data_IF_191310159151
#
_entry.id   IF_191310159151
#
_cell.length_a   1.000
_cell.length_b   1.000
_cell.length_c   1.000
_cell.angle_alpha   90.00
_cell.angle_beta   90.00
_cell.angle_gamma   90.00
#
_symmetry.space_group_name_H-M   'P 1'
#
loop_
_entity.id
_entity.type
_entity.pdbx_description
1 polymer ?
#
# COMPACT_ATOMS: atom_id res chain seq x y z
N UNK A 1 18.80 -14.50 -2.31
CA UNK A 1 18.85 -13.07 -1.97
C UNK A 1 19.89 -13.05 -1.53
N UNK A 2 21.13 -12.60 -1.31
CA UNK A 2 21.74 -12.01 -0.80
C UNK A 2 22.19 -11.75 0.71
N UNK A 3 20.63 -11.57 1.41
CA UNK A 3 20.43 -10.43 2.18
C UNK A 3 20.79 -12.06 3.35
N UNK A 4 20.71 -13.23 3.06
CA UNK A 4 20.20 -14.90 4.20
C UNK A 4 18.82 -14.31 5.47
N UNK A 5 18.12 -13.86 4.62
CA UNK A 5 16.70 -13.94 5.09
C UNK A 5 16.02 -14.60 4.39
N UNK A 6 14.80 -15.56 4.71
CA UNK A 6 13.96 -16.48 4.62
C UNK A 6 12.37 -15.20 3.82
N UNK A 7 11.53 -15.89 2.90
CA UNK A 7 10.56 -14.79 2.51
C UNK A 7 9.99 -14.93 3.65
N UNK A 8 9.38 -15.66 4.73
CA UNK A 8 8.78 -15.18 5.79
C UNK A 8 9.14 -14.20 6.76
N UNK A 9 10.45 -14.27 6.90
CA UNK A 9 11.03 -13.74 7.67
C UNK A 9 11.62 -12.15 7.13
N UNK A 10 11.38 -11.70 5.57
CA UNK A 10 11.37 -11.08 4.77
C UNK A 10 10.04 -10.08 4.82
N UNK A 11 8.83 -11.05 5.06
CA UNK A 11 7.79 -10.36 4.51
C UNK A 11 7.26 -10.13 6.55
N UNK A 12 7.64 -10.74 6.92
CA UNK A 12 7.27 -10.37 8.85
C UNK A 12 8.29 -8.75 8.50
N UNK A 13 9.29 -8.57 8.61
CA UNK A 13 10.14 -7.21 8.44
C UNK A 13 9.31 -5.97 7.64
N UNK A 14 8.72 -6.55 6.12
CA UNK A 14 7.66 -5.51 5.76
C UNK A 14 6.90 -5.01 6.26
N UNK A 15 5.85 -6.18 7.35
CA UNK A 15 4.62 -5.96 8.19
C UNK A 15 4.71 -4.98 9.13
N UNK A 16 5.97 -4.95 9.83
CA UNK A 16 6.20 -4.05 10.81
C UNK A 16 6.49 -2.69 10.80
N UNK A 17 6.80 -2.08 9.57
CA UNK A 17 6.64 -0.76 8.93
C UNK A 17 5.27 -0.53 8.44
N UNK A 18 4.30 -1.64 8.05
CA UNK A 18 3.17 -1.16 7.93
C UNK A 18 2.01 -1.31 9.22
N UNK A 19 1.23 0.17 9.62
CA UNK A 19 0.39 0.63 10.82
C UNK A 19 -0.75 -0.11 10.75
N UNK A 20 -0.88 -0.69 9.19
CA UNK A 20 -2.36 -1.91 9.12
C UNK A 20 -1.63 -3.16 9.84
N UNK A 21 -0.84 -3.71 9.74
CA UNK A 21 -0.62 -5.01 10.08
C UNK A 21 -0.02 -5.80 9.36
N UNK A 22 -0.23 -5.46 8.19
CA UNK A 22 -0.26 -6.82 7.02
C UNK A 22 0.20 -6.02 5.78
N UNK A 23 0.54 -7.07 4.60
CA UNK A 23 0.97 -6.05 3.35
C UNK A 23 -0.68 -5.78 2.84
N UNK A 24 -0.58 -5.27 1.96
CA UNK A 24 -1.92 -4.84 0.82
C UNK A 24 -1.88 -5.81 0.34
N UNK A 25 -3.04 -5.91 -0.28
CA UNK A 25 -3.03 -6.92 -1.48
C UNK A 25 -3.12 -6.34 -3.15
N UNK A 26 -3.61 -6.79 -3.99
CA UNK A 26 -3.51 -6.12 -5.38
C UNK A 26 -4.73 -5.23 -5.74
N UNK A 27 -5.88 -6.00 -5.26
CA UNK A 27 -7.37 -5.28 -5.13
C UNK A 27 -7.02 -4.15 -4.51
N UNK A 28 -6.45 -4.28 -3.55
CA UNK A 28 -6.66 -3.15 -3.06
C UNK A 28 -6.35 -1.86 -3.40
N UNK A 29 -5.23 -2.15 -4.50
CA UNK A 29 -4.77 -1.05 -5.03
C UNK A 29 -5.61 -0.95 -6.25
N UNK A 30 -6.12 -2.03 -7.06
CA UNK A 30 -6.77 -1.94 -7.96
C UNK A 30 -7.95 -1.04 -7.83
N UNK A 31 -8.69 -1.15 -6.31
CA UNK A 31 -9.96 -0.57 -6.03
C UNK A 31 -9.74 1.37 -5.87
N UNK A 32 -8.22 1.50 -5.38
CA UNK A 32 -7.90 3.01 -5.38
C UNK A 32 -7.96 3.48 -6.75
N UNK A 33 -7.23 3.11 -7.49
CA UNK A 33 -7.21 3.30 -9.02
C UNK A 33 -8.54 3.86 -9.57
N UNK A 34 -9.27 2.04 -9.89
CA UNK A 34 -10.75 2.60 -9.97
C UNK A 34 -11.45 4.15 -9.32
N UNK A 35 -11.48 4.29 -8.68
CA UNK A 35 -12.10 5.32 -7.73
C UNK A 35 -11.46 6.35 -8.20
N UNK A 36 -9.86 6.45 -8.60
CA UNK A 36 -9.12 7.79 -9.31
C UNK A 36 -9.85 8.19 -10.31
N UNK A 37 -10.02 6.79 -11.09
CA UNK A 37 -10.91 6.73 -12.70
C UNK A 37 -12.32 7.31 -12.39
N UNK A 38 -12.72 7.24 -11.45
CA UNK A 38 -14.50 7.45 -11.52
C UNK A 38 -14.13 8.62 -11.35
N UNK A 39 -15.90 8.88 -11.33
CA UNK A 39 -16.96 10.08 -11.01
C UNK A 39 -16.86 10.92 -9.94
N UNK A 40 -16.93 9.74 -8.91
CA UNK A 40 -16.42 10.07 -7.55
C UNK A 40 -15.32 11.00 -6.74
N UNK A 41 -14.55 11.10 -8.11
CA UNK A 41 -13.12 11.64 -7.82
C UNK A 41 -12.81 12.81 -8.79
N UNK A 42 -14.08 13.38 -9.45
CA UNK A 42 -14.19 14.21 -10.57
C UNK A 42 -13.28 15.72 -10.33
N UNK A 43 -12.98 16.03 -8.56
CA UNK A 43 -12.45 17.54 -8.13
C UNK A 43 -11.04 16.76 -7.79
N UNK A 44 -10.51 15.71 -7.75
CA UNK A 44 -9.09 15.13 -6.88
C UNK A 44 -8.13 15.33 -8.23
N UNK A 45 -7.44 16.36 -7.92
CA UNK A 45 -6.42 16.49 -9.49
C UNK A 45 -5.45 17.31 -8.77
N UNK A 46 -3.94 16.64 -9.69
CA UNK A 46 -2.74 16.86 -8.59
C UNK A 46 -2.48 16.97 -7.17
N UNK A 47 -3.24 15.64 -6.92
CA UNK A 47 -2.79 14.94 -5.65
C UNK A 47 -2.04 13.29 -6.27
N UNK A 48 -1.44 12.85 -4.78
CA UNK A 48 -0.51 11.45 -4.81
C UNK A 48 -1.59 11.07 -3.82
N UNK A 49 -2.24 9.83 -4.05
CA UNK A 49 -2.76 9.24 -2.72
C UNK A 49 -1.75 8.45 -2.87
N UNK A 50 -1.82 8.02 -1.48
CA UNK A 50 -0.93 7.30 -0.33
C UNK A 50 -2.04 6.09 -0.54
N UNK A 51 -1.91 4.58 -0.91
CA UNK A 51 -2.46 3.32 -0.58
C UNK A 51 -1.03 2.61 0.20
N UNK A 52 -0.69 2.56 1.23
CA UNK A 52 0.18 2.00 1.81
C UNK A 52 0.22 1.85 3.36
N UNK A 53 -1.28 1.38 3.61
CA UNK A 53 -1.46 1.31 5.34
C UNK A 53 -1.03 1.88 5.92
N UNK A 54 -0.80 3.48 5.83
CA UNK A 54 0.03 4.09 6.91
C UNK A 54 1.18 4.45 7.22
N UNK A 55 1.89 3.47 5.91
CA UNK A 55 3.42 3.49 6.26
C UNK A 55 4.31 4.92 6.29
N UNK A 56 3.33 6.04 5.37
CA UNK A 56 4.05 7.11 5.29
C UNK A 56 3.24 8.39 6.41
N UNK A 57 2.88 7.98 6.86
CA UNK A 57 1.50 8.76 8.19
C UNK A 57 1.70 8.67 9.52
N UNK A 58 3.11 7.68 9.77
CA UNK A 58 3.22 7.28 11.64
C UNK A 58 4.69 8.30 11.48
#
# INVERSE_FOLDING_TARGET
NNLGVNAEQFESWLQAFVPAGRLGTQEEIASAVVWLCSDASSFVVGHTLAVDGGFLAQ
#
